data_IF_814241486232
#
_entry.id   IF_814241486232
#
_cell.length_a   1.000
_cell.length_b   1.000
_cell.length_c   1.000
_cell.angle_alpha   90.00
_cell.angle_beta   90.00
_cell.angle_gamma   90.00
#
_symmetry.space_group_name_H-M   'P 1'
#
loop_
_entity.id
_entity.type
_entity.pdbx_description
1 polymer ?
#
# COMPACT_ATOMS: atom_id res chain seq x y z
N UNK A 1 11.17 18.55 26.74
CA UNK A 1 11.10 18.28 25.56
C UNK A 1 9.70 17.18 25.36
N UNK A 2 9.09 16.90 24.57
CA UNK A 2 8.04 16.88 23.99
C UNK A 2 7.94 15.38 23.65
N UNK A 3 7.21 14.63 24.61
CA UNK A 3 7.24 12.90 23.73
C UNK A 3 5.81 12.70 23.20
N UNK A 4 6.62 11.90 22.12
CA UNK A 4 4.97 11.29 21.30
C UNK A 4 5.35 10.16 21.15
N UNK A 5 3.78 9.25 21.04
CA UNK A 5 3.89 8.34 21.19
C UNK A 5 2.77 7.73 19.68
N UNK A 6 3.76 7.49 18.84
CA UNK A 6 3.12 7.12 17.63
C UNK A 6 3.04 5.34 17.61
N UNK A 7 1.29 5.22 16.89
CA UNK A 7 0.85 3.78 16.73
C UNK A 7 1.03 3.41 14.92
N UNK A 8 1.60 2.54 14.53
CA UNK A 8 1.11 2.18 13.22
C UNK A 8 1.16 1.02 12.91
N UNK A 9 0.71 0.25 11.76
CA UNK A 9 0.66 -1.19 11.52
C UNK A 9 2.47 -1.74 11.53
N UNK A 10 2.26 -3.58 11.31
CA UNK A 10 3.37 -3.88 11.83
C UNK A 10 4.07 -4.31 10.19
N UNK A 11 3.29 -4.02 9.00
CA UNK A 11 3.84 -4.07 7.91
C UNK A 11 5.01 -3.60 7.53
N UNK A 12 5.64 -4.12 6.86
CA UNK A 12 7.20 -3.60 5.81
C UNK A 12 6.89 -1.84 5.20
N UNK A 13 5.19 -1.97 4.37
CA UNK A 13 5.49 -0.44 4.25
C UNK A 13 5.39 0.18 4.96
N UNK A 14 3.67 0.11 5.96
CA UNK A 14 3.66 1.11 7.25
C UNK A 14 4.70 1.22 8.31
N UNK A 15 5.90 0.74 8.38
CA UNK A 15 7.23 0.90 9.08
C UNK A 15 8.16 1.71 8.03
N UNK A 16 8.00 1.51 6.78
CA UNK A 16 8.68 3.08 5.96
C UNK A 16 7.65 3.89 5.85
N UNK A 17 6.29 3.95 5.83
CA UNK A 17 5.25 5.46 6.24
C UNK A 17 5.70 6.12 7.75
N UNK A 18 5.99 5.32 8.52
CA UNK A 18 5.81 5.45 9.91
C UNK A 18 6.91 6.29 10.21
N UNK A 19 8.70 6.04 9.27
CA UNK A 19 9.65 6.15 9.69
C UNK A 19 10.01 7.91 8.33
N UNK A 20 8.83 7.92 7.53
CA UNK A 20 8.93 9.26 6.69
C UNK A 20 8.29 10.15 7.65
N UNK A 21 7.17 9.49 8.93
CA UNK A 21 6.55 10.53 9.05
C UNK A 21 7.20 10.61 10.79
N UNK A 22 8.16 9.98 11.29
CA UNK A 22 8.83 10.31 12.05
C UNK A 22 10.16 11.77 11.75
N UNK A 23 10.54 11.34 10.25
CA UNK A 23 11.42 12.78 9.91
C UNK A 23 10.65 13.43 9.68
N UNK A 24 9.92 13.77 9.09
CA UNK A 24 8.75 15.12 8.99
C UNK A 24 8.44 15.56 10.12
N UNK A 25 8.22 15.04 11.01
CA UNK A 25 7.71 15.48 13.01
C UNK A 25 9.39 16.57 12.97
N UNK A 26 10.77 14.73 13.17
CA UNK A 26 11.93 15.27 13.61
C UNK A 26 12.18 16.79 12.62
N UNK A 27 12.27 16.97 11.87
CA UNK A 27 12.90 17.95 11.21
C UNK A 27 11.93 19.58 11.59
N UNK A 28 10.76 19.29 12.10
CA UNK A 28 10.13 20.77 12.58
C UNK A 28 10.33 20.55 14.39
N UNK A 29 10.49 19.94 14.69
CA UNK A 29 10.34 19.83 16.53
C UNK A 29 11.67 18.90 16.48
N UNK A 30 13.13 19.59 17.25
CA UNK A 30 14.58 18.83 16.86
C UNK A 30 14.52 18.05 18.49
N UNK A 31 13.52 18.63 19.40
CA UNK A 31 13.43 18.29 20.61
C UNK A 31 12.22 17.49 21.10
N UNK A 32 11.66 16.52 20.22
CA UNK A 32 10.72 15.26 20.42
C UNK A 32 11.11 13.99 20.07
N UNK A 33 10.73 13.63 21.33
CA UNK A 33 11.39 11.93 21.72
C UNK A 33 10.41 11.52 21.27
N UNK A 34 10.12 10.16 20.02
CA UNK A 34 9.66 9.38 19.33
C UNK A 34 9.24 7.98 20.16
N UNK A 35 8.31 7.46 20.19
CA UNK A 35 8.29 6.02 20.82
C UNK A 35 7.37 5.71 19.86
N UNK A 36 7.78 4.62 19.16
CA UNK A 36 6.65 3.64 18.22
C UNK A 36 6.21 2.37 18.50
N UNK A 37 4.57 2.21 18.55
CA UNK A 37 4.04 1.20 18.49
C UNK A 37 3.70 0.45 17.79
N UNK A 38 4.21 -1.14 17.07
CA UNK A 38 3.37 -1.49 15.60
C UNK A 38 2.15 -2.38 16.50
N UNK A 39 1.19 -2.76 15.75
CA UNK A 39 0.25 -3.49 15.81
C UNK A 39 -0.53 -4.39 14.68
N UNK A 40 -0.88 -4.99 14.55
CA UNK A 40 -1.63 -5.67 13.04
C UNK A 40 -2.97 -5.01 13.52
N UNK A 41 -3.76 -4.95 12.46
CA UNK A 41 -4.98 -5.49 12.07
C UNK A 41 -6.16 -5.83 11.42
N UNK A 42 -7.19 -6.14 11.87
CA UNK A 42 -8.09 -7.07 11.50
C UNK A 42 -7.76 -7.48 9.29
N UNK A 43 -7.50 -6.72 9.02
CA UNK A 43 -6.96 -6.41 7.40
C UNK A 43 -5.64 -7.57 7.08
N UNK A 44 -4.67 -7.00 8.58
CA UNK A 44 -3.21 -8.03 8.77
C UNK A 44 -3.79 -9.45 8.60
N UNK A 45 -4.30 -9.70 9.57
CA UNK A 45 -5.05 -10.84 10.22
C UNK A 45 -5.49 -11.79 8.78
N UNK A 46 -6.49 -11.28 8.55
CA UNK A 46 -7.67 -12.12 7.69
C UNK A 46 -6.91 -11.49 6.26
N UNK A 47 -6.50 -13.02 5.47
CA UNK A 47 -6.17 -12.83 4.32
C UNK A 47 -7.07 -12.92 3.52
N UNK A 48 -8.42 -13.53 3.48
CA UNK A 48 -9.15 -14.03 2.95
C UNK A 48 -9.71 -13.15 1.81
N UNK A 49 -10.03 -13.66 0.08
CA UNK A 49 -10.09 -12.86 -0.49
C UNK A 49 -11.61 -11.69 -0.43
N UNK A 50 -12.22 -11.90 0.68
CA UNK A 50 -13.54 -11.43 0.86
C UNK A 50 -13.38 -10.36 2.33
N UNK A 51 -12.50 -10.29 2.79
CA UNK A 51 -12.22 -9.90 4.03
C UNK A 51 -12.58 -8.93 4.54
N UNK A 52 -12.94 -7.63 3.07
CA UNK A 52 -13.46 -6.61 3.34
C UNK A 52 -15.11 -6.31 3.29
N UNK A 53 -15.39 -7.42 2.52
CA UNK A 53 -16.78 -7.93 2.48
C UNK A 53 -17.45 -8.27 3.69
N UNK A 54 -16.69 -9.04 4.74
CA UNK A 54 -16.68 -9.67 6.01
C UNK A 54 -17.05 -8.60 7.40
N UNK A 55 -15.80 -7.86 7.10
CA UNK A 55 -15.51 -6.43 8.24
C UNK A 55 -15.64 -5.48 7.55
N UNK A 56 -16.31 -4.91 6.51
CA UNK A 56 -16.45 -3.41 6.27
C UNK A 56 -15.45 -2.74 6.01
N UNK A 57 -15.42 -1.59 5.43
CA UNK A 57 -14.83 -0.61 5.70
C UNK A 57 -14.01 -0.57 6.88
N UNK A 58 -12.47 0.31 6.73
CA UNK A 58 -11.58 0.43 8.19
C UNK A 58 -11.14 -0.26 8.46
N UNK A 59 -10.98 -1.72 7.98
CA UNK A 59 -10.64 -2.81 8.51
C UNK A 59 -8.56 -2.77 8.98
N UNK A 60 -8.01 -1.67 8.13
CA UNK A 60 -7.14 -1.36 8.67
C UNK A 60 -6.55 0.02 9.40
N UNK A 61 -7.67 0.48 10.08
CA UNK A 61 -7.77 1.52 10.43
C UNK A 61 -8.81 1.62 11.97
N UNK A 62 -9.81 0.93 11.93
CA UNK A 62 -10.66 1.45 12.65
C UNK A 62 -10.42 1.13 14.29
N UNK A 63 -9.23 -0.11 14.43
CA UNK A 63 -8.56 -0.42 15.65
C UNK A 63 -7.86 0.26 16.08
N UNK A 64 -7.13 0.71 14.85
CA UNK A 64 -5.90 1.76 15.59
C UNK A 64 -6.55 2.98 16.06
N UNK A 65 -7.40 3.60 15.27
CA UNK A 65 -8.12 4.78 15.48
C UNK A 65 -8.80 5.11 16.89
N UNK A 66 -9.04 4.22 17.44
CA UNK A 66 -10.06 3.95 18.70
C UNK A 66 -9.02 3.85 20.20
N UNK A 67 -7.46 3.90 19.45
CA UNK A 67 -6.31 3.55 20.52
C UNK A 67 -5.70 5.10 20.84
N UNK A 68 -6.48 6.09 19.31
CA UNK A 68 -6.08 7.17 19.92
C UNK A 68 -6.86 7.75 20.87
N UNK A 69 -8.75 7.70 20.38
CA UNK A 69 -9.78 8.16 21.52
C UNK A 69 -9.46 8.06 22.87
N UNK A 70 -8.87 6.40 22.78
CA UNK A 70 -8.75 6.19 24.46
C UNK A 70 -7.27 6.74 25.14
N UNK A 71 -6.95 7.98 24.34
CA UNK A 71 -5.90 8.34 24.72
C UNK A 71 -4.67 7.26 25.07
N UNK A 72 -4.35 6.30 24.72
CA UNK A 72 -3.14 5.08 24.61
C UNK A 72 -2.06 5.14 23.70
N UNK A 73 -2.31 6.35 22.60
CA UNK A 73 -1.27 7.15 21.86
C UNK A 73 -1.84 8.57 21.52
N UNK A 74 -0.58 9.11 21.11
CA UNK A 74 -0.37 10.20 20.63
C UNK A 74 -0.97 10.19 19.30
N UNK A 75 -0.99 9.53 18.42
CA UNK A 75 -0.33 9.67 16.74
C UNK A 75 -0.45 8.69 16.11
N UNK A 76 -1.20 8.38 14.80
CA UNK A 76 -1.24 7.21 14.66
C UNK A 76 -0.98 7.28 12.50
N UNK A 77 -0.01 6.34 11.99
CA UNK A 77 0.43 6.53 10.87
C UNK A 77 -0.57 5.69 9.66
N UNK A 78 -1.01 6.44 9.19
CA UNK A 78 -2.00 5.60 7.85
C UNK A 78 -1.07 6.12 6.39
N UNK A 79 -1.57 4.75 5.55
CA UNK A 79 -1.59 5.38 4.16
C UNK A 79 -3.10 5.88 3.76
N UNK A 80 -3.09 6.98 3.60
CA UNK A 80 -4.77 7.69 3.63
C UNK A 80 -5.50 7.07 2.68
N UNK A 81 -5.17 6.37 2.08
CA UNK A 81 -6.66 6.24 1.10
C UNK A 81 -7.27 4.94 1.72
N UNK A 82 -6.98 4.60 3.07
CA UNK A 82 -7.41 3.63 3.74
C UNK A 82 -8.29 3.85 5.00
N UNK A 83 -8.27 4.97 4.71
CA UNK A 83 -9.11 5.79 6.14
C UNK A 83 -10.44 6.16 5.40
N UNK A 84 -11.68 5.76 6.37
CA UNK A 84 -13.00 6.09 5.30
C UNK A 84 -13.11 7.78 5.25
N UNK A 85 -14.09 7.65 4.39
CA UNK A 85 -14.83 9.14 3.64
C UNK A 85 -14.77 9.55 5.04
N UNK A 86 -16.19 9.61 5.95
CA UNK A 86 -16.80 10.22 7.11
C UNK A 86 -16.00 9.77 8.60
N UNK A 87 -15.10 10.58 8.93
CA UNK A 87 -14.28 10.44 10.44
C UNK A 87 -15.67 10.37 11.56
N UNK A 88 -15.97 8.94 11.98
CA UNK A 88 -16.92 8.64 13.02
C UNK A 88 -16.11 9.26 14.60
N UNK A 89 -15.38 9.15 14.63
CA UNK A 89 -14.18 9.19 15.72
C UNK A 89 -14.08 10.90 15.80
N UNK A 90 -14.42 11.64 15.42
CA UNK A 90 -14.22 13.34 15.49
C UNK A 90 -12.55 13.40 15.77
N UNK A 91 -11.63 12.35 15.05
CA UNK A 91 -9.67 12.99 15.04
C UNK A 91 -9.57 14.00 14.11
N UNK A 92 -8.57 14.40 14.11
CA UNK A 92 -8.22 14.99 13.20
C UNK A 92 -6.90 14.74 12.46
N UNK A 93 -6.66 15.33 10.77
CA UNK A 93 -5.67 14.34 10.08
C UNK A 93 -4.79 15.71 9.27
N UNK A 94 -3.38 15.11 9.19
CA UNK A 94 -2.69 15.88 8.78
C UNK A 94 -2.03 15.02 7.84
N UNK A 95 -2.14 15.40 6.46
CA UNK A 95 -1.24 14.64 5.04
C UNK A 95 0.08 15.12 5.25
N UNK A 96 1.31 14.26 5.51
CA UNK A 96 2.09 14.98 4.67
C UNK A 96 2.26 14.68 2.71
N UNK A 97 3.28 15.45 2.55
CA UNK A 97 3.51 15.52 0.58
C UNK A 97 2.79 14.26 0.32
N UNK A 98 2.64 14.68 -1.21
CA UNK A 98 2.30 13.35 -1.62
C UNK A 98 3.05 12.85 -2.69
N UNK A 99 3.29 12.04 -2.80
CA UNK A 99 4.15 11.28 -3.50
C UNK A 99 3.55 10.43 -4.85
N UNK A 100 4.01 10.00 -6.14
CA UNK A 100 3.18 9.39 -6.80
C UNK A 100 2.09 8.53 -6.99
N UNK A 101 1.28 9.66 -7.24
CA UNK A 101 -0.28 9.17 -6.87
C UNK A 101 -0.59 7.34 -7.67
N UNK A 102 0.63 7.50 -9.69
CA UNK A 102 -0.03 6.86 -9.90
C UNK A 102 0.33 5.02 -9.72
N UNK A 103 -0.48 4.30 -10.52
CA UNK A 103 -0.86 2.81 -10.41
C UNK A 103 0.83 2.53 -11.61
N UNK A 104 1.19 1.02 -11.14
CA UNK A 104 2.26 0.37 -11.63
C UNK A 104 1.56 -0.88 -11.89
N UNK A 105 1.40 -1.42 -13.41
CA UNK A 105 1.25 -2.92 -13.66
C UNK A 105 2.77 -3.75 -13.81
N UNK A 106 2.84 -3.94 -13.09
CA UNK A 106 3.97 -5.30 -12.69
C UNK A 106 3.47 -6.63 -13.95
N UNK A 107 4.07 -6.40 -14.88
CA UNK A 107 4.06 -7.38 -15.74
C UNK A 107 5.00 -8.92 -15.64
N UNK A 108 5.55 -9.96 -15.11
CA UNK A 108 6.17 -11.12 -15.62
C UNK A 108 7.36 -11.02 -16.70
N UNK A 109 8.18 -10.67 -16.69
CA UNK A 109 9.16 -11.04 -17.91
C UNK A 109 8.75 -11.93 -18.39
N UNK A 110 8.93 -12.87 -18.36
CA UNK A 110 8.31 -14.16 -18.72
C UNK A 110 6.58 -14.48 -19.39
N UNK A 111 5.91 -13.33 -19.26
CA UNK A 111 4.60 -13.18 -19.54
C UNK A 111 4.15 -12.10 -21.14
N UNK A 112 5.61 -11.88 -21.11
CA UNK A 112 5.40 -10.66 -22.28
C UNK A 112 4.88 -10.66 -23.25
N UNK A 113 5.25 -12.29 -24.02
CA UNK A 113 4.50 -12.81 -25.52
C UNK A 113 3.35 -13.76 -24.98
N UNK A 114 3.18 -13.34 -23.91
CA UNK A 114 1.76 -14.65 -23.95
C UNK A 114 0.39 -12.96 -24.55
N UNK A 115 -0.74 -14.31 -25.40
CA UNK A 115 -1.90 -13.48 -25.31
C UNK A 115 -2.60 -12.72 -24.83
N UNK A 116 -2.84 -13.65 -23.84
CA UNK A 116 -3.53 -13.26 -22.86
C UNK A 116 -3.32 -13.34 -20.83
N UNK A 117 -3.39 -12.30 -20.36
CA UNK A 117 -2.72 -11.96 -19.20
C UNK A 117 -3.61 -11.91 -18.26
N UNK A 118 -3.10 -12.24 -16.83
CA UNK A 118 -4.31 -12.70 -15.50
C UNK A 118 -3.47 -11.95 -14.70
N UNK A 119 -3.89 -10.77 -14.60
CA UNK A 119 -3.39 -9.66 -13.29
C UNK A 119 -4.10 -9.55 -12.23
N UNK A 120 -3.18 -9.60 -11.36
CA UNK A 120 -3.73 -9.86 -9.54
C UNK A 120 -3.91 -7.97 -8.92
N UNK A 121 -4.75 -8.23 -8.45
CA UNK A 121 -5.98 -7.09 -7.93
C UNK A 121 -6.86 -7.40 -7.04
N UNK A 122 -7.27 -7.13 -5.88
CA UNK A 122 -8.45 -6.50 -5.12
C UNK A 122 -9.36 -5.69 -5.16
N UNK A 123 -8.28 -4.93 -6.04
CA UNK A 123 -9.21 -3.57 -5.93
C UNK A 123 -10.06 -3.31 -7.08
N UNK A 124 -11.36 -2.83 -6.35
CA UNK A 124 -12.57 -2.83 -7.87
C UNK A 124 -11.96 -1.79 -9.08
N UNK A 125 -12.02 -0.55 -8.49
CA UNK A 125 -11.04 0.75 -9.02
C UNK A 125 -10.59 -0.12 -10.41
N UNK A 126 -8.97 -1.10 -9.78
CA UNK A 126 -8.32 -1.36 -11.27
C UNK A 126 -8.53 -2.45 -12.07
N UNK A 127 -9.48 -3.37 -11.26
CA UNK A 127 -10.48 -4.68 -11.90
C UNK A 127 -11.15 -3.98 -13.30
N UNK A 128 -11.59 -2.53 -12.88
CA UNK A 128 -12.54 -1.85 -13.87
C UNK A 128 -11.66 -1.54 -14.87
N UNK A 129 -10.44 -0.89 -14.45
CA UNK A 129 -9.70 0.04 -15.53
C UNK A 129 -8.45 -1.51 -16.17
N UNK A 130 -8.51 -2.21 -15.76
CA UNK A 130 -8.02 -3.49 -16.68
C UNK A 130 -8.62 -3.45 -17.82
N UNK A 131 -10.25 -3.72 -18.00
CA UNK A 131 -10.95 -4.02 -18.97
C UNK A 131 -11.06 -2.89 -19.86
N UNK A 132 -10.78 -1.94 -18.91
CA UNK A 132 -10.23 -0.70 -20.44
C UNK A 132 -9.06 -0.68 -21.30
N UNK A 133 -7.81 -1.09 -19.99
CA UNK A 133 -6.59 -1.01 -20.64
C UNK A 133 -6.67 -2.21 -22.25
N UNK A 134 -7.56 -3.51 -21.97
CA UNK A 134 -7.54 -4.09 -23.73
C UNK A 134 -7.60 -3.27 -24.78
N UNK A 135 -7.94 -2.25 -24.72
CA UNK A 135 -8.36 -1.59 -25.77
C UNK A 135 -7.36 -0.57 -26.25
N UNK A 136 -6.33 -0.91 -25.76
CA UNK A 136 -5.06 0.01 -25.93
C UNK A 136 -3.61 -0.75 -25.94
N UNK A 137 -3.58 -2.09 -25.77
CA UNK A 137 -2.48 -3.06 -25.35
C UNK A 137 -2.97 -4.67 -26.42
N UNK A 138 -1.51 -5.21 -27.16
CA UNK A 138 -2.05 -6.28 -28.41
C UNK A 138 -2.03 -7.59 -27.40
N UNK A 139 -3.22 -7.34 -26.27
CA UNK A 139 -3.72 -8.85 -25.62
C UNK A 139 -4.87 -8.93 -26.09
N UNK A 140 -5.22 -10.34 -26.34
CA UNK A 140 -6.45 -10.90 -26.62
C UNK A 140 -7.69 -10.85 -25.47
N UNK A 141 -6.93 -10.98 -24.28
CA UNK A 141 -7.69 -11.13 -23.60
C UNK A 141 -7.06 -10.21 -22.09
N UNK A 142 -7.08 -9.60 -21.09
CA UNK A 142 -6.87 -9.37 -19.71
C UNK A 142 -7.68 -9.81 -18.62
N UNK A 143 -7.52 -10.10 -17.90
CA UNK A 143 -8.70 -10.34 -16.44
C UNK A 143 -7.54 -10.17 -15.36
N UNK A 144 -8.87 -10.26 -14.40
CA UNK A 144 -8.68 -9.53 -13.23
C UNK A 144 -8.67 -10.92 -12.34
N UNK A 145 -7.62 -11.17 -11.34
CA UNK A 145 -7.61 -12.28 -10.20
C UNK A 145 -7.21 -11.43 -8.85
N UNK A 146 -8.47 -11.92 -7.77
CA UNK A 146 -8.04 -11.52 -6.32
C UNK A 146 -6.94 -11.99 -5.83
N UNK A 147 -6.13 -10.97 -5.36
CA UNK A 147 -4.71 -11.61 -4.79
C UNK A 147 -4.55 -10.14 -3.15
N UNK A 148 -4.40 -10.81 -2.34
CA UNK A 148 -4.29 -10.24 -0.70
C UNK A 148 -2.91 -10.61 -0.49
N UNK A 149 -2.43 -9.84 0.61
CA UNK A 149 -0.83 -9.86 1.18
C UNK A 149 -0.52 -8.17 1.10
N UNK A 150 0.80 -7.65 1.62
CA UNK A 150 1.32 -6.58 1.85
C UNK A 150 2.25 -6.64 0.20
N UNK A 151 3.30 -5.42 0.20
CA UNK A 151 3.52 -5.10 -1.47
C UNK A 151 4.69 -6.24 -1.93
N UNK A 152 5.22 -6.72 -0.71
CA UNK A 152 6.19 -7.89 -0.94
C UNK A 152 5.80 -9.12 -1.17
N UNK A 153 4.69 -9.78 -0.08
CA UNK A 153 3.79 -10.83 -0.41
C UNK A 153 2.85 -11.08 -1.72
N UNK A 154 2.70 -10.07 -2.42
CA UNK A 154 2.05 -10.14 -3.52
C UNK A 154 2.69 -10.23 -4.62
N UNK A 155 3.96 -9.66 -4.53
CA UNK A 155 4.95 -10.42 -5.61
C UNK A 155 5.33 -11.78 -5.43
N UNK A 156 5.99 -11.97 -4.49
CA UNK A 156 6.56 -13.24 -4.31
C UNK A 156 5.44 -14.12 -4.20
N UNK A 157 3.75 -14.15 -4.10
CA UNK A 157 3.30 -14.90 -4.85
C UNK A 157 2.85 -14.99 -6.30
N UNK A 158 2.80 -13.71 -7.27
CA UNK A 158 3.21 -14.00 -8.08
C UNK A 158 4.43 -14.42 -9.04
N UNK A 159 5.15 -14.37 -8.30
CA UNK A 159 6.54 -14.97 -8.76
C UNK A 159 6.29 -16.27 -8.73
N UNK A 160 5.94 -17.01 -7.62
CA UNK A 160 6.31 -18.71 -7.20
C UNK A 160 4.54 -18.76 -7.82
N UNK A 161 3.94 -18.69 -8.18
CA UNK A 161 2.43 -18.90 -8.76
C UNK A 161 2.50 -18.79 -10.48
N UNK A 162 1.93 -19.82 -10.70
CA UNK A 162 1.82 -19.90 -12.46
C UNK A 162 0.34 -18.97 -13.00
N UNK A 163 -0.42 -18.72 -12.22
CA UNK A 163 -2.01 -18.63 -12.51
C UNK A 163 -1.56 -17.04 -12.61
N UNK A 164 -0.82 -16.13 -11.92
CA UNK A 164 -1.06 -14.78 -12.31
C UNK A 164 0.37 -14.75 -13.54
N UNK A 165 0.07 -13.42 -14.27
CA UNK A 165 1.51 -12.57 -15.00
C UNK A 165 1.33 -11.59 -14.72
N UNK A 166 0.89 -10.89 -13.60
CA UNK A 166 1.38 -9.79 -13.05
C UNK A 166 0.41 -9.00 -11.78
N UNK A 167 0.54 -7.79 -11.57
CA UNK A 167 -0.35 -7.39 -10.22
C UNK A 167 -0.33 -5.98 -10.51
N UNK A 168 -0.89 -5.17 -10.18
CA UNK A 168 -1.03 -3.91 -9.65
C UNK A 168 -0.34 -3.34 -8.50
N UNK A 169 0.64 -2.28 -8.61
CA UNK A 169 0.93 -1.51 -7.30
C UNK A 169 0.88 -0.47 -7.50
N UNK A 170 0.74 0.43 -5.88
CA UNK A 170 1.06 1.79 -6.53
C UNK A 170 2.29 2.44 -6.64
N UNK A 171 2.60 3.23 -7.42
CA UNK A 171 3.87 3.81 -6.89
C UNK A 171 4.40 4.25 -6.30
N UNK A 172 4.17 5.14 -5.61
CA UNK A 172 4.31 5.83 -4.14
C UNK A 172 4.98 4.33 -3.15
N UNK A 173 4.14 3.52 -3.23
CA UNK A 173 4.86 2.31 -2.62
C UNK A 173 5.90 1.63 -2.73
N UNK A 174 6.13 1.28 -4.69
CA UNK A 174 7.39 1.13 -5.12
C UNK A 174 8.43 1.97 -4.76
N UNK A 175 8.52 3.08 -4.88
CA UNK A 175 9.44 3.97 -4.39
C UNK A 175 9.66 3.93 -3.08
N UNK A 176 8.86 4.07 -2.20
CA UNK A 176 9.28 4.31 -0.79
C UNK A 176 9.92 2.77 -0.37
N UNK A 177 9.60 1.75 -0.85
CA UNK A 177 10.75 0.72 -0.69
C UNK A 177 11.99 0.59 -1.28
N UNK A 178 11.98 1.44 -2.17
CA UNK A 178 13.47 1.20 -2.69
C UNK A 178 14.24 2.61 -1.94
N UNK A 179 13.42 3.78 -1.53
CA UNK A 179 14.15 4.58 -0.83
C UNK A 179 14.66 3.96 0.35
N UNK A 180 13.58 3.50 1.59
CA UNK A 180 14.01 3.55 3.11
C UNK A 180 13.75 1.86 3.24
N UNK A 181 13.55 1.42 2.36
CA UNK A 181 13.28 -0.37 2.53
C UNK A 181 14.63 -0.79 3.03
N UNK A 182 15.96 -0.71 2.70
CA UNK A 182 17.15 -1.21 2.90
C UNK A 182 17.54 -0.91 4.56
N UNK A 183 16.97 0.42 4.88
CA UNK A 183 17.11 1.18 6.27
C UNK A 183 16.17 0.17 7.23
N UNK A 184 15.04 -0.27 6.56
CA UNK A 184 13.73 -0.38 7.64
C UNK A 184 13.93 -2.12 7.84
N UNK A 185 13.76 -2.44 6.70
CA UNK A 185 14.35 -4.19 6.75
C UNK A 185 14.87 -4.57 5.76
N UNK A 186 16.52 -5.08 5.61
CA UNK A 186 17.14 -5.71 4.88
C UNK A 186 16.86 -6.63 4.05
N UNK A 187 16.51 -7.92 5.20
CA UNK A 187 16.16 -8.91 4.40
C UNK A 187 14.99 -8.95 3.88
N UNK A 188 13.67 -8.11 3.97
CA UNK A 188 12.52 -8.01 3.56
C UNK A 188 12.79 -7.38 2.07
N UNK A 189 13.86 -6.37 2.01
CA UNK A 189 14.25 -5.27 1.21
C UNK A 189 14.45 -5.97 0.01
N UNK A 190 15.71 -7.11 0.32
CA UNK A 190 16.44 -8.00 -0.84
C UNK A 190 15.38 -8.94 -1.53
N UNK A 191 14.63 -9.29 -0.44
CA UNK A 191 13.67 -10.44 -1.37
C UNK A 191 12.67 -9.43 -2.38
N UNK A 192 12.29 -8.52 -1.66
CA UNK A 192 11.54 -7.34 -2.37
C UNK A 192 11.82 -7.14 -4.05
N UNK A 193 13.09 -6.56 -3.55
CA UNK A 193 14.09 -6.58 -5.33
C UNK A 193 14.25 -7.32 -5.71
N UNK A 194 14.70 -8.78 -5.73
CA UNK A 194 15.27 -9.82 -5.90
C UNK A 194 13.49 -10.32 -7.16
N UNK A 195 12.40 -10.00 -6.41
CA UNK A 195 11.28 -10.24 -7.25
C UNK A 195 11.06 -9.59 -7.94
N UNK A 196 11.22 -8.09 -7.78
CA UNK A 196 10.64 -7.11 -8.80
C UNK A 196 11.38 -7.28 -9.68
N UNK A 197 12.83 -7.74 -9.89
CA UNK A 197 13.52 -8.01 -11.20
C UNK A 197 12.87 -9.04 -12.07
N UNK A 198 12.41 -9.39 -12.05
CA UNK A 198 11.39 -10.50 -12.62
C UNK A 198 10.15 -10.02 -13.82
N UNK A 199 9.81 -8.54 -13.07
CA UNK A 199 8.92 -7.82 -13.92
C UNK A 199 9.27 -6.60 -14.53
N UNK A 200 8.41 -6.53 -15.32
CA UNK A 200 8.51 -5.29 -16.55
C UNK A 200 7.37 -4.26 -15.74
N UNK A 201 7.77 -3.21 -15.69
CA UNK A 201 6.73 -1.79 -15.32
C UNK A 201 6.16 -1.10 -15.94
N UNK A 202 4.88 -1.16 -16.17
CA UNK A 202 3.94 -0.08 -17.08
C UNK A 202 3.47 0.91 -16.11
N UNK A 203 4.18 2.66 -15.89
CA UNK A 203 3.27 3.24 -15.29
C UNK A 203 2.33 3.66 -15.88
N UNK A 204 0.80 3.76 -14.97
CA UNK A 204 -0.54 3.98 -15.74
C UNK A 204 -0.77 5.71 -15.72
N UNK A 205 -1.15 6.07 -16.96
CA UNK A 205 -0.82 7.54 -16.90
C UNK A 205 -2.40 7.97 -16.45
N UNK A 206 -2.42 8.89 -15.50
CA UNK A 206 -3.69 9.69 -14.83
C UNK A 206 -4.74 9.44 -15.63
N UNK A 207 -4.92 10.17 -17.00
CA UNK A 207 -5.66 10.62 -17.86
C UNK A 207 -6.58 9.56 -18.30
N UNK A 208 -6.44 8.76 -18.38
CA UNK A 208 -6.98 7.16 -18.76
C UNK A 208 -7.10 6.26 -17.30
N UNK A 209 -6.19 6.56 -16.19
CA UNK A 209 -6.38 5.31 -15.14
C UNK A 209 -6.23 6.29 -13.76
N UNK A 210 -7.39 7.11 -12.99
CA UNK A 210 -7.34 7.76 -12.74
C UNK A 210 -6.79 6.99 -11.15
N UNK A 211 -6.30 7.81 -10.46
CA UNK A 211 -5.93 6.75 -9.19
C UNK A 211 -6.90 6.77 -7.79
N UNK A 212 -6.76 6.02 -7.29
CA UNK A 212 -7.59 6.34 -5.84
C UNK A 212 -7.11 7.74 -4.93
N UNK A 213 -8.43 7.97 -4.50
CA UNK A 213 -8.11 9.33 -3.52
C UNK A 213 -7.04 9.09 -2.40
N UNK A 214 -6.73 10.29 -2.28
CA UNK A 214 -5.42 9.79 -1.76
C UNK A 214 -4.42 9.14 -1.91
N UNK A 215 -4.31 8.11 -2.55
CA UNK A 215 -3.21 7.49 -3.47
C UNK A 215 -2.13 8.35 -3.37
N UNK A 216 -1.11 8.03 -2.75
CA UNK A 216 0.41 8.56 -2.15
C UNK A 216 0.78 9.30 -1.52
N UNK A 217 -0.64 9.98 -0.90
CA UNK A 217 -0.43 10.38 1.00
C UNK A 217 -0.22 9.56 1.95
N UNK A 218 0.69 10.43 2.64
CA UNK A 218 0.45 9.53 4.27
C UNK A 218 -0.31 10.68 5.18
N UNK A 219 -1.05 9.99 5.59
CA UNK A 219 -1.68 10.60 7.01
C UNK A 219 -1.47 10.46 8.37
N UNK A 220 -1.36 11.77 9.50
CA UNK A 220 -1.26 11.56 10.83
C UNK A 220 -2.57 11.84 11.26
N UNK A 221 -3.03 10.69 11.80
CA UNK A 221 -4.55 11.20 12.63
C UNK A 221 -4.14 11.67 14.32
#
# INVERSE_FOLDING_TARGET
MLKIKILSRSSFLAKIQTQMAINAISNKNKNTKIEVVYSDTIGDQDMSPHAWEKHGFGIFTNSLSQQLVKKNVDLIVHSFKDLPVKNKLKTSFVALERDDPRDVLLIKKTSLKKKSLVIGTSSPRRAYYLKLLKNYVPYNSLKSKKIRGNIQTRLSKIVNNSSEDGVFMSKAAIDRAFLLGPKIDKTIFKQFKKDFKKFTSVIMPLSQFPAAAAQGCIALE
#
